data_IF_995064408213
#
_entry.id   IF_995064408213
#
_cell.length_a   1.000
_cell.length_b   1.000
_cell.length_c   1.000
_cell.angle_alpha   90.00
_cell.angle_beta   90.00
_cell.angle_gamma   90.00
#
_symmetry.space_group_name_H-M   'P 1'
#
loop_
_entity.id
_entity.type
_entity.pdbx_description
1 polymer ?
#
# COMPACT_ATOMS: atom_id res chain seq x y z
N UNK A 1 25.39 13.67 5.63
CA UNK A 1 24.10 13.33 6.79
C UNK A 1 24.47 15.02 7.21
N UNK A 2 25.39 15.72 7.48
CA UNK A 2 25.68 17.04 8.41
C UNK A 2 25.52 18.37 6.95
N UNK A 3 26.00 18.33 6.11
CA UNK A 3 26.12 19.44 5.44
C UNK A 3 24.60 19.62 4.64
N UNK A 4 23.83 18.74 4.27
CA UNK A 4 22.38 18.55 3.35
C UNK A 4 21.85 19.30 4.76
N UNK A 5 21.66 19.35 6.06
CA UNK A 5 20.94 19.28 7.16
C UNK A 5 21.00 20.81 7.67
N UNK A 6 22.62 21.65 7.62
CA UNK A 6 22.82 22.28 7.50
C UNK A 6 22.63 23.59 6.96
N UNK A 7 22.64 23.11 5.56
CA UNK A 7 21.92 24.31 4.12
C UNK A 7 20.81 24.18 4.93
N UNK A 8 20.01 23.30 4.92
CA UNK A 8 18.55 23.34 5.12
C UNK A 8 18.36 24.47 6.37
N UNK A 9 18.88 24.15 7.43
CA UNK A 9 18.85 24.81 8.62
C UNK A 9 19.26 26.53 8.38
N UNK A 10 20.28 27.22 7.71
CA UNK A 10 20.64 28.48 6.71
C UNK A 10 19.44 28.34 5.97
N UNK A 11 19.17 27.80 5.02
CA UNK A 11 17.98 28.52 4.10
C UNK A 11 16.53 28.89 4.98
N UNK A 12 16.13 27.93 6.18
CA UNK A 12 15.11 28.26 7.08
C UNK A 12 15.27 29.64 7.87
N UNK A 13 16.85 29.78 8.48
CA UNK A 13 16.85 31.46 9.20
C UNK A 13 16.66 31.88 8.30
N UNK A 14 16.97 32.25 6.90
CA UNK A 14 17.02 33.29 5.51
C UNK A 14 15.85 33.75 5.50
N UNK A 15 14.75 32.89 5.61
CA UNK A 15 13.47 32.70 5.07
C UNK A 15 12.61 33.64 6.36
N UNK A 16 12.83 32.86 7.52
CA UNK A 16 12.39 33.57 8.47
C UNK A 16 12.92 35.03 8.54
N UNK A 17 14.06 35.48 8.74
CA UNK A 17 14.85 36.46 8.70
C UNK A 17 14.09 37.57 8.22
N UNK A 18 13.82 37.05 6.82
CA UNK A 18 12.53 37.40 5.35
C UNK A 18 11.74 38.06 5.73
N UNK A 19 11.06 37.27 6.78
CA UNK A 19 9.57 37.65 6.65
C UNK A 19 9.49 37.98 7.67
N UNK A 20 10.19 38.72 9.52
CA UNK A 20 10.82 39.31 10.03
C UNK A 20 10.65 40.51 9.20
N UNK A 21 11.12 41.04 8.01
CA UNK A 21 11.54 42.40 7.31
C UNK A 21 10.43 42.88 6.46
N UNK A 22 10.13 41.66 5.72
CA UNK A 22 8.88 41.77 4.97
C UNK A 22 7.56 42.84 5.73
N UNK A 23 6.96 43.52 5.68
CA UNK A 23 5.17 43.75 5.92
C UNK A 23 4.41 42.69 5.13
N UNK A 24 3.48 42.42 6.26
CA UNK A 24 2.33 41.49 5.38
C UNK A 24 1.59 41.81 4.39
N UNK A 25 1.51 42.87 3.99
CA UNK A 25 0.94 43.43 2.63
C UNK A 25 2.15 43.33 1.77
N UNK A 26 3.12 42.93 1.94
CA UNK A 26 4.18 42.76 0.83
C UNK A 26 3.79 41.86 -0.33
N UNK A 27 3.65 41.76 -1.66
CA UNK A 27 3.15 40.83 -2.39
C UNK A 27 4.41 39.15 -2.99
N UNK A 28 5.60 39.29 -2.08
CA UNK A 28 6.43 38.45 -1.80
C UNK A 28 5.95 37.39 -0.70
N UNK A 29 5.42 38.26 0.46
CA UNK A 29 5.11 37.60 1.22
C UNK A 29 4.33 36.04 1.33
N UNK A 30 3.91 35.50 0.70
CA UNK A 30 2.69 34.75 0.51
C UNK A 30 3.81 33.65 0.14
N UNK A 31 4.55 33.77 -0.90
CA UNK A 31 5.80 33.01 -1.91
C UNK A 31 6.64 32.53 -0.41
N UNK A 32 7.29 33.39 0.61
CA UNK A 32 8.11 33.36 0.94
C UNK A 32 7.74 32.75 2.19
N UNK A 33 7.01 32.91 2.64
CA UNK A 33 6.11 32.03 3.99
C UNK A 33 5.44 30.42 3.32
N UNK A 34 5.49 30.20 1.95
CA UNK A 34 5.18 28.90 1.65
C UNK A 34 6.33 28.10 1.36
N UNK A 35 7.63 28.60 0.92
CA UNK A 35 8.77 28.18 0.79
C UNK A 35 9.51 27.93 2.15
N UNK A 36 8.90 28.57 3.09
CA UNK A 36 9.44 28.49 4.57
C UNK A 36 8.94 27.17 4.89
N UNK A 37 7.42 27.40 4.16
CA UNK A 37 6.94 25.70 4.99
C UNK A 37 7.48 24.50 4.12
N UNK A 38 7.84 24.74 2.63
CA UNK A 38 8.07 23.72 1.90
C UNK A 38 9.77 22.89 2.69
N UNK A 39 10.48 24.10 2.94
CA UNK A 39 11.86 24.14 3.84
C UNK A 39 11.68 22.99 5.40
N UNK A 40 10.51 23.46 6.29
CA UNK A 40 10.09 22.95 7.22
C UNK A 40 9.95 21.21 6.82
N UNK A 41 8.92 21.26 5.90
CA UNK A 41 8.35 19.95 5.44
C UNK A 41 10.14 19.18 5.06
N UNK A 42 10.70 19.51 3.85
CA UNK A 42 11.87 18.99 3.86
C UNK A 42 12.52 18.76 5.20
N UNK A 43 12.78 18.96 5.90
CA UNK A 43 13.44 19.02 7.25
C UNK A 43 13.00 17.91 7.99
N UNK A 44 11.54 17.90 8.13
CA UNK A 44 10.42 16.31 8.45
C UNK A 44 11.19 15.07 7.97
N UNK A 45 11.08 15.17 6.35
CA UNK A 45 11.34 14.01 5.86
C UNK A 45 12.97 13.57 5.57
N UNK A 46 13.73 14.77 6.15
CA UNK A 46 15.27 13.79 6.10
C UNK A 46 15.52 13.82 7.84
N UNK A 47 14.92 14.21 9.03
CA UNK A 47 15.45 14.18 10.22
C UNK A 47 14.73 12.43 10.47
N UNK A 48 15.84 12.39 11.63
CA UNK A 48 15.87 10.42 12.00
C UNK A 48 15.16 10.71 13.20
N UNK A 49 15.55 11.30 14.13
CA UNK A 49 14.05 11.74 15.23
C UNK A 49 13.25 12.05 15.13
N UNK A 50 12.00 11.53 15.48
CA UNK A 50 10.54 11.62 16.23
C UNK A 50 9.99 13.17 16.16
N UNK A 51 10.64 13.39 17.40
CA UNK A 51 10.45 14.66 17.74
C UNK A 51 10.42 15.78 16.66
N UNK A 52 11.84 15.43 16.11
CA UNK A 52 12.41 16.68 15.20
C UNK A 52 11.47 16.83 14.00
N UNK A 53 10.86 15.78 13.34
CA UNK A 53 9.78 15.36 12.24
C UNK A 53 8.53 15.70 12.73
N UNK A 54 8.04 15.37 13.82
CA UNK A 54 6.91 15.89 14.26
C UNK A 54 6.55 17.29 14.14
N UNK A 55 8.13 18.54 15.12
CA UNK A 55 7.66 19.67 15.36
C UNK A 55 8.26 20.63 13.89
N UNK A 56 8.92 20.13 13.08
CA UNK A 56 9.34 20.44 11.92
C UNK A 56 7.76 20.53 10.69
N UNK A 57 6.83 19.24 11.15
CA UNK A 57 5.38 19.00 10.46
C UNK A 57 4.66 20.16 10.53
N UNK A 58 4.87 20.63 12.14
CA UNK A 58 3.66 21.46 12.12
C UNK A 58 4.29 22.97 12.19
N UNK A 59 5.60 23.32 12.48
CA UNK A 59 6.06 24.72 11.50
C UNK A 59 5.88 24.51 9.95
N UNK A 60 5.92 23.57 9.14
CA UNK A 60 5.96 23.51 7.52
C UNK A 60 4.04 24.53 7.47
N UNK A 61 3.12 23.58 8.42
CA UNK A 61 1.82 23.79 8.64
C UNK A 61 1.68 25.24 8.61
N UNK A 62 1.55 25.58 9.73
CA UNK A 62 1.68 27.20 10.30
C UNK A 62 2.20 28.04 9.67
N UNK A 63 3.67 27.47 8.26
CA UNK A 63 4.12 28.25 7.72
C UNK A 63 3.13 28.84 6.54
N UNK A 64 2.45 27.73 5.99
CA UNK A 64 1.33 27.61 5.24
C UNK A 64 0.46 28.06 5.01
N UNK A 65 -0.06 27.70 6.48
CA UNK A 65 -1.34 28.34 6.79
C UNK A 65 -1.11 30.12 7.14
N UNK A 66 -0.06 30.73 7.33
CA UNK A 66 0.19 31.97 7.11
C UNK A 66 0.25 32.49 5.91
N UNK A 67 1.01 31.72 5.03
CA UNK A 67 0.84 32.33 3.49
C UNK A 67 -0.72 32.51 3.09
N UNK A 68 -1.53 31.40 3.62
CA UNK A 68 -2.89 31.63 3.28
C UNK A 68 -3.63 32.85 3.71
N UNK A 69 -3.17 33.59 4.79
CA UNK A 69 -3.87 34.71 5.17
C UNK A 69 -3.97 35.72 4.80
N UNK A 70 -2.54 35.84 3.79
CA UNK A 70 -2.83 37.37 3.21
C UNK A 70 -2.82 37.41 1.80
N UNK A 71 -3.25 36.34 1.46
CA UNK A 71 -3.80 35.50 -0.14
C UNK A 71 -5.62 35.84 -0.68
N UNK A 72 -6.32 37.01 -1.01
CA UNK A 72 -7.18 36.72 -2.00
C UNK A 72 -7.44 35.24 -3.13
N UNK A 73 -8.13 34.57 -2.84
CA UNK A 73 -8.20 33.44 -3.95
C UNK A 73 -8.93 33.77 -5.07
N UNK A 74 -9.43 34.64 -5.04
CA UNK A 74 -9.88 35.08 -6.04
C UNK A 74 -8.92 35.68 -7.37
N UNK A 75 -8.10 36.70 -6.60
CA UNK A 75 -6.45 37.18 -7.23
C UNK A 75 -5.78 36.31 -7.32
N UNK A 76 -4.88 35.82 -6.79
CA UNK A 76 -4.02 34.85 -6.62
C UNK A 76 -4.81 32.80 -6.29
N UNK A 77 -5.61 32.58 -7.67
CA UNK A 77 -5.94 31.41 -7.32
C UNK A 77 -5.10 30.24 -7.62
N UNK A 78 -3.90 30.26 -8.48
CA UNK A 78 -3.05 29.03 -8.58
C UNK A 78 -2.34 29.01 -7.08
N UNK A 79 -1.87 30.36 -6.64
CA UNK A 79 -1.04 30.31 -5.33
C UNK A 79 -1.81 29.90 -4.27
N UNK A 80 -3.17 29.73 -3.85
CA UNK A 80 -4.02 29.46 -3.29
C UNK A 80 -3.61 27.76 -3.54
N UNK A 81 -4.56 27.37 -4.51
CA UNK A 81 -3.91 26.00 -5.00
C UNK A 81 -2.80 25.24 -4.72
N UNK A 82 -1.57 26.01 -5.20
CA UNK A 82 -0.63 25.37 -4.42
C UNK A 82 -0.28 25.19 -2.89
N UNK A 83 -0.55 26.14 -2.17
CA UNK A 83 -0.41 26.28 -0.92
C UNK A 83 -1.10 25.11 -0.10
N UNK A 84 -2.63 25.05 -0.90
CA UNK A 84 -3.84 24.27 -0.23
C UNK A 84 -3.11 22.80 -0.24
N UNK A 85 -2.03 23.11 -1.74
CA UNK A 85 -2.01 21.41 -2.01
C UNK A 85 -0.80 20.95 -1.22
N UNK A 86 0.23 21.23 -0.72
CA UNK A 86 1.04 21.84 0.17
C UNK A 86 0.78 21.15 1.56
N UNK A 87 -0.39 22.11 1.82
CA UNK A 87 -1.00 22.19 3.22
C UNK A 87 -1.86 20.54 3.27
N UNK A 88 -2.41 19.87 2.75
CA UNK A 88 -2.95 18.40 2.22
C UNK A 88 -1.80 17.82 2.77
N UNK A 89 -0.49 17.86 1.81
CA UNK A 89 0.61 16.49 1.91
C UNK A 89 1.01 16.90 3.44
N UNK A 90 1.33 17.85 4.03
CA UNK A 90 1.90 17.83 5.22
C UNK A 90 0.32 17.76 6.63
N UNK A 91 -0.75 17.68 6.68
CA UNK A 91 -1.48 17.05 7.29
C UNK A 91 -1.48 15.55 6.99
N UNK A 92 -1.21 14.95 5.84
CA UNK A 92 -1.17 13.62 5.27
C UNK A 92 0.17 13.02 6.31
N UNK A 93 0.87 13.52 6.38
CA UNK A 93 2.29 13.09 6.65
C UNK A 93 2.28 13.15 8.21
N UNK A 94 1.49 14.73 8.75
CA UNK A 94 1.25 14.85 10.30
C UNK A 94 0.31 13.23 10.59
N UNK A 95 -0.70 13.09 10.35
CA UNK A 95 -1.51 11.58 10.39
C UNK A 95 -0.52 10.52 11.27
N UNK A 96 0.61 10.29 10.30
CA UNK A 96 1.53 9.68 10.91
C UNK A 96 1.66 9.38 12.25
N UNK A 97 2.00 10.28 12.79
CA UNK A 97 2.70 10.71 14.40
C UNK A 97 1.59 11.12 15.31
N UNK A 98 0.42 11.64 14.66
CA UNK A 98 -0.71 12.16 15.66
C UNK A 98 -2.63 12.79 15.27
N UNK A 99 -3.51 12.08 15.96
CA UNK A 99 -4.54 12.36 15.19
C UNK A 99 -5.10 12.11 14.01
N UNK A 100 -4.32 10.58 13.40
CA UNK A 100 -5.04 10.56 12.31
C UNK A 100 -6.27 10.79 11.56
N UNK A 101 -7.22 10.34 11.98
CA UNK A 101 -8.13 10.60 11.62
C UNK A 101 -8.88 12.09 11.54
N UNK A 102 -8.31 12.73 11.83
CA UNK A 102 -8.79 14.70 12.19
C UNK A 102 -7.63 15.28 11.06
N UNK A 103 -6.46 14.62 11.26
CA UNK A 103 -5.42 15.03 9.94
C UNK A 103 -5.68 14.88 8.68
N UNK A 104 -6.17 13.35 8.61
CA UNK A 104 -6.79 13.10 7.53
C UNK A 104 -7.45 14.05 6.91
N UNK A 105 -8.43 14.39 7.53
CA UNK A 105 -9.83 15.16 7.69
C UNK A 105 -9.54 16.05 6.85
N UNK A 106 -8.28 17.24 7.64
CA UNK A 106 -7.72 18.22 7.12
C UNK A 106 -7.20 17.92 6.19
N UNK A 107 -6.07 17.10 5.13
CA UNK A 107 -5.52 16.97 4.18
C UNK A 107 -6.68 16.88 3.06
N UNK A 108 -7.83 15.87 3.48
CA UNK A 108 -8.75 16.08 2.25
C UNK A 108 -9.42 17.25 1.86
N UNK A 109 -9.75 18.00 3.18
CA UNK A 109 -10.42 19.25 3.29
C UNK A 109 -9.47 20.37 2.22
N UNK A 110 -8.16 20.16 2.28
CA UNK A 110 -7.26 21.38 1.86
C UNK A 110 -7.27 20.39 0.46
N UNK A 111 -7.13 19.78 -0.07
CA UNK A 111 -6.46 19.02 -1.61
C UNK A 111 -8.01 19.57 -2.24
N UNK A 112 -9.27 19.35 -1.71
CA UNK A 112 -10.13 19.51 -1.99
C UNK A 112 -10.65 21.35 -2.53
N UNK A 113 -9.90 21.92 -1.18
CA UNK A 113 -9.63 23.16 -1.75
C UNK A 113 -8.60 23.74 -2.67
N UNK A 114 -8.12 22.74 -2.76
CA UNK A 114 -6.78 23.02 -4.07
C UNK A 114 -7.03 22.89 -5.34
N UNK A 115 -8.11 21.80 -5.55
CA UNK A 115 -9.10 21.64 -6.51
C UNK A 115 -10.05 22.72 -7.30
N UNK A 116 -11.03 23.29 -6.36
CA UNK A 116 -11.48 24.06 -6.31
C UNK A 116 -11.00 25.73 -7.50
N UNK A 117 -9.71 26.12 -6.94
CA UNK A 117 -8.48 26.37 -7.51
C UNK A 117 -7.99 25.97 -8.76
N UNK A 118 -7.19 25.22 -9.65
CA UNK A 118 -7.44 24.13 -10.41
C UNK A 118 -7.57 24.10 -11.55
N UNK A 119 -7.31 24.43 -12.30
CA UNK A 119 -7.92 24.06 -13.54
C UNK A 119 -7.66 22.77 -14.43
N UNK A 120 -8.41 22.12 -14.71
CA UNK A 120 -8.05 20.92 -15.28
C UNK A 120 -7.49 20.69 -16.65
N UNK A 121 -7.81 21.87 -17.61
CA UNK A 121 -7.85 22.60 -18.80
C UNK A 121 -6.12 23.70 -19.03
N UNK A 122 -6.21 24.03 -17.78
CA UNK A 122 -5.09 25.30 -17.68
C UNK A 122 -3.56 24.18 -17.21
N UNK A 123 -3.70 23.43 -16.13
CA UNK A 123 -2.88 22.71 -15.18
C UNK A 123 -3.04 21.52 -15.18
N UNK A 124 -2.96 20.27 -16.28
CA UNK A 124 -3.87 19.07 -15.96
C UNK A 124 -2.85 18.37 -15.31
N UNK A 125 -1.93 18.41 -15.30
CA UNK A 125 -0.59 17.32 -14.76
C UNK A 125 -0.93 17.63 -13.32
N UNK A 126 -0.68 19.52 -12.79
CA UNK A 126 -0.83 19.71 -11.26
C UNK A 126 -2.72 19.37 -11.04
N UNK A 127 -3.54 19.85 -11.47
CA UNK A 127 -5.05 18.97 -11.43
C UNK A 127 -4.58 17.61 -10.65
N UNK A 128 -4.34 16.91 -11.71
CA UNK A 128 -3.93 15.50 -12.08
C UNK A 128 -3.40 14.78 -10.69
N UNK A 129 -1.84 15.51 -10.39
CA UNK A 129 -0.78 15.07 -9.17
C UNK A 129 -2.03 15.31 -7.65
N UNK A 130 -3.02 16.16 -7.80
CA UNK A 130 -4.25 16.26 -6.80
C UNK A 130 -4.44 15.81 -6.91
N UNK A 131 -5.57 15.43 -7.85
CA UNK A 131 -6.49 14.29 -7.59
C UNK A 131 -5.87 13.19 -6.72
N UNK A 132 -4.37 12.82 -7.61
CA UNK A 132 -3.98 11.69 -6.91
C UNK A 132 -3.56 11.75 -5.46
N UNK A 133 -3.34 12.98 -4.76
CA UNK A 133 -2.76 12.86 -3.93
C UNK A 133 -4.29 13.04 -2.62
N UNK A 134 -5.83 13.36 -3.46
CA UNK A 134 -6.92 13.34 -2.75
C UNK A 134 -7.42 12.20 -2.43
N UNK A 135 -6.89 11.13 -3.65
CA UNK A 135 -7.12 9.67 -3.54
C UNK A 135 -6.35 9.11 -2.49
N UNK A 136 -5.65 9.27 -2.06
CA UNK A 136 -4.48 9.13 -1.71
C UNK A 136 -4.83 9.42 -0.11
N UNK A 137 -5.10 10.43 0.23
CA UNK A 137 -5.89 10.76 1.36
C UNK A 137 -7.12 10.09 2.19
N UNK A 138 -7.89 10.14 1.10
CA UNK A 138 -9.02 9.40 1.39
C UNK A 138 -9.08 8.06 1.73
N UNK A 139 -8.34 7.03 0.82
CA UNK A 139 -7.76 6.00 1.10
C UNK A 139 -7.36 5.65 2.24
N UNK A 140 -6.32 7.01 3.08
CA UNK A 140 -5.83 6.23 4.29
C UNK A 140 -6.83 6.42 5.45
N UNK A 141 -7.91 7.91 4.91
CA UNK A 141 -8.93 7.99 5.86
C UNK A 141 -9.42 6.63 6.14
N UNK A 142 -9.55 6.27 4.94
CA UNK A 142 -11.06 5.23 4.86
C UNK A 142 -10.54 3.95 6.20
N UNK A 143 -9.42 3.75 6.11
CA UNK A 143 -8.88 3.31 7.73
C UNK A 143 -9.09 3.80 8.85
N UNK A 144 -9.96 4.64 9.19
CA UNK A 144 -10.34 5.19 10.23
C UNK A 144 -11.34 5.65 10.30
N UNK A 145 -12.61 5.75 9.44
CA UNK A 145 -14.01 6.14 9.53
C UNK A 145 -14.42 6.17 8.13
N UNK A 146 -15.73 5.68 8.17
CA UNK A 146 -16.52 5.94 6.88
C UNK A 146 -15.87 5.08 5.89
N UNK A 147 -15.37 3.54 5.70
CA UNK A 147 -14.73 3.19 4.83
C UNK A 147 -15.27 3.31 3.41
N UNK A 148 -16.77 2.97 3.17
CA UNK A 148 -17.34 2.68 1.85
C UNK A 148 -17.08 4.04 1.30
N UNK A 149 -17.50 5.39 2.20
CA UNK A 149 -17.40 6.47 1.59
C UNK A 149 -16.03 7.25 1.08
N UNK A 150 -15.22 6.87 1.71
CA UNK A 150 -14.08 7.27 1.50
C UNK A 150 -13.12 6.73 0.52
N UNK A 151 -13.29 5.45 0.12
CA UNK A 151 -12.60 4.22 -0.61
C UNK A 151 -13.70 4.74 -2.12
N UNK A 152 -14.59 4.82 -1.85
CA UNK A 152 -15.82 5.50 -3.14
C UNK A 152 -14.72 6.65 -3.80
N UNK A 153 -14.80 7.52 -2.97
CA UNK A 153 -13.83 9.22 -3.09
C UNK A 153 -12.48 8.77 -3.33
N UNK A 154 -11.90 7.84 -3.13
CA UNK A 154 -10.49 7.80 -3.49
C UNK A 154 -10.20 7.11 -4.69
N UNK A 155 -11.61 6.22 -5.70
CA UNK A 155 -11.51 5.87 -6.85
C UNK A 155 -12.10 6.82 -7.40
N UNK A 156 -13.11 7.12 -7.58
CA UNK A 156 -13.09 8.79 -8.04
C UNK A 156 -11.98 9.51 -8.58
N UNK A 157 -11.23 9.70 -7.34
CA UNK A 157 -10.07 10.99 -7.42
C UNK A 157 -9.21 10.19 -8.47
N UNK A 158 -8.81 8.73 -8.32
CA UNK A 158 -7.61 8.15 -8.77
C UNK A 158 -7.89 7.92 -9.71
N UNK A 159 -9.23 7.70 -10.71
CA UNK A 159 -10.11 7.79 -12.11
C UNK A 159 -9.83 9.10 -13.01
N UNK A 160 -10.38 10.25 -12.37
CA UNK A 160 -9.97 11.65 -12.65
C UNK A 160 -8.22 11.88 -12.93
N UNK A 161 -7.37 11.29 -12.27
CA UNK A 161 -5.91 11.56 -12.24
C UNK A 161 -5.74 10.65 -13.44
N UNK A 162 -6.23 9.38 -14.17
CA UNK A 162 -5.82 8.64 -15.21
C UNK A 162 -6.27 8.98 -16.07
N UNK A 163 -7.12 10.45 -16.14
CA UNK A 163 -7.58 10.94 -17.46
C UNK A 163 -6.52 11.71 -18.20
N UNK A 164 -5.64 11.97 -17.44
CA UNK A 164 -4.31 13.07 -17.60
C UNK A 164 -2.95 12.45 -17.49
N UNK A 165 -2.51 11.59 -16.48
CA UNK A 165 -1.67 10.66 -16.71
C UNK A 165 -2.02 9.18 -17.53
N UNK A 166 -0.80 9.26 -18.16
CA UNK A 166 -1.46 8.06 -19.33
C UNK A 166 0.22 7.38 -19.83
N UNK A 167 -0.02 6.25 -20.24
CA UNK A 167 1.33 5.82 -20.19
C UNK A 167 2.50 6.55 -21.16
N UNK A 168 1.92 7.24 -22.44
CA UNK A 168 2.60 8.57 -23.28
C UNK A 168 2.74 9.92 -22.58
N UNK A 169 2.36 10.01 -21.49
CA UNK A 169 2.37 11.05 -20.58
C UNK A 169 3.42 10.95 -19.43
N UNK A 170 3.25 10.05 -18.55
CA UNK A 170 4.30 9.88 -17.34
C UNK A 170 3.68 8.18 -17.32
N UNK A 171 4.47 7.13 -17.46
CA UNK A 171 4.27 6.10 -17.60
C UNK A 171 4.72 5.64 -16.09
N UNK A 172 5.25 6.57 -15.17
CA UNK A 172 5.62 6.05 -14.39
C UNK A 172 4.34 6.79 -12.89
N UNK A 173 3.78 7.58 -12.99
CA UNK A 173 2.67 7.92 -12.42
C UNK A 173 1.48 7.10 -13.01
N UNK A 174 1.51 7.26 -13.91
CA UNK A 174 0.62 5.95 -14.30
C UNK A 174 0.18 5.42 -13.28
N UNK A 175 1.33 4.02 -13.63
CA UNK A 175 1.59 2.62 -12.94
C UNK A 175 1.61 2.91 -11.10
N UNK A 176 2.00 4.07 -10.92
CA UNK A 176 1.76 4.32 -9.31
C UNK A 176 0.34 4.79 -9.23
N UNK A 177 -0.43 5.33 -9.90
CA UNK A 177 -1.99 5.44 -9.87
C UNK A 177 -2.92 3.97 -9.99
N UNK A 178 -2.44 3.08 -10.85
CA UNK A 178 -3.36 2.15 -11.06
C UNK A 178 -3.10 0.99 -10.54
N UNK A 179 -1.70 1.13 -9.62
CA UNK A 179 -1.65 0.01 -8.25
C UNK A 179 -2.38 0.79 -7.34
N UNK A 180 -2.57 2.06 -7.05
CA UNK A 180 -3.51 2.39 -6.06
C UNK A 180 -4.60 2.21 -6.25
N UNK A 181 -5.15 2.67 -7.28
CA UNK A 181 -6.80 2.48 -7.99
C UNK A 181 -7.21 0.45 -7.65
N UNK A 182 -6.23 0.02 -7.81
CA UNK A 182 -5.98 -1.36 -7.55
C UNK A 182 -6.47 -1.98 -6.06
N UNK A 183 -5.88 -1.29 -4.94
CA UNK A 183 -5.67 -1.54 -3.97
C UNK A 183 -6.87 -0.86 -3.15
N UNK A 184 -7.90 0.17 -4.06
CA UNK A 184 -8.61 0.88 -3.43
C UNK A 184 -10.23 0.24 -3.40
N UNK A 185 -9.91 -1.07 -4.56
CA UNK A 185 -10.50 -1.68 -5.43
C UNK A 185 -11.29 -2.84 -4.38
N UNK A 186 -10.16 -3.54 -4.10
CA UNK A 186 -9.39 -4.24 -3.69
C UNK A 186 -9.69 -4.43 -2.07
N UNK A 187 -9.44 -2.78 -1.34
CA UNK A 187 -10.30 -2.75 0.06
C UNK A 187 -11.48 -2.60 0.13
N UNK A 188 -12.32 -2.01 -0.92
CA UNK A 188 -13.67 -2.20 -0.70
C UNK A 188 -14.28 -3.24 -0.93
N UNK A 189 -13.60 -4.75 -1.41
CA UNK A 189 -14.30 -5.84 -0.85
C UNK A 189 -13.78 -5.94 0.18
N UNK A 190 -13.11 -5.66 0.52
CA UNK A 190 -12.89 -6.48 2.18
C UNK A 190 -14.18 -5.51 3.09
N UNK A 191 -14.87 -4.49 2.75
CA UNK A 191 -15.78 -3.89 3.69
C UNK A 191 -17.19 -4.72 2.73
N UNK A 192 -17.35 -4.85 1.80
CA UNK A 192 -18.54 -5.55 0.98
C UNK A 192 -18.82 -6.55 1.57
N UNK A 193 -17.59 -7.30 2.50
CA UNK A 193 -18.23 -8.62 2.86
C UNK A 193 -18.80 -8.39 3.93
N UNK A 194 -20.03 -9.41 3.96
CA UNK A 194 -20.85 -9.82 5.31
C UNK A 194 -20.06 -9.92 6.40
N UNK A 195 -19.71 -9.08 7.72
CA UNK A 195 -19.27 -9.37 9.04
C UNK A 195 -20.38 -9.92 10.02
N UNK A 196 -20.07 -10.13 10.74
CA UNK A 196 -21.16 -11.21 11.73
C UNK A 196 -21.62 -10.01 12.39
N UNK A 197 -22.77 -9.82 12.55
CA UNK A 197 -23.13 -8.67 13.68
C UNK A 197 -23.00 -7.13 12.81
N UNK A 198 -22.63 -6.74 12.05
CA UNK A 198 -22.65 -5.51 10.84
C UNK A 198 -24.22 -5.72 9.81
N UNK A 199 -24.98 -4.34 9.88
CA UNK A 199 -25.52 -4.43 8.63
C UNK A 199 -25.12 -4.70 7.63
N UNK A 200 -25.98 -5.51 6.49
CA UNK A 200 -25.84 -6.01 5.43
C UNK A 200 -25.01 -4.51 4.41
N UNK A 201 -24.05 -5.05 3.75
CA UNK A 201 -23.65 -4.21 2.74
C UNK A 201 -24.34 -3.56 2.04
N UNK A 202 -24.47 -2.23 1.33
CA UNK A 202 -25.66 -1.69 0.13
C UNK A 202 -25.62 -2.82 -0.86
N UNK A 203 -26.89 -2.98 -1.20
CA UNK A 203 -26.89 -4.15 -2.51
C UNK A 203 -26.72 -3.17 -3.72
N UNK A 204 -26.84 -1.96 -3.74
CA UNK A 204 -26.87 -0.88 -5.16
C UNK A 204 -24.99 -0.55 -5.23
N UNK A 205 -24.38 -1.40 -6.07
CA UNK A 205 -23.02 -0.66 -6.67
C UNK A 205 -22.33 -2.53 -7.48
N UNK A 206 -21.22 -2.34 -7.38
CA UNK A 206 -20.07 -3.41 -8.40
C UNK A 206 -20.42 -4.44 -7.15
N UNK A 207 -20.16 -5.69 -7.49
CA UNK A 207 -20.27 -6.91 -6.83
C UNK A 207 -18.70 -7.47 -6.47
N UNK A 208 -18.34 -7.64 -5.42
CA UNK A 208 -16.95 -8.27 -4.99
C UNK A 208 -16.42 -8.92 -5.91
N UNK A 209 -17.07 -9.84 -7.05
CA UNK A 209 -16.41 -10.57 -8.42
C UNK A 209 -16.33 -9.23 -9.24
N UNK A 210 -16.82 -7.96 -9.47
CA UNK A 210 -16.16 -7.06 -10.53
C UNK A 210 -15.27 -6.56 -9.82
N UNK A 211 -15.70 -6.47 -8.63
CA UNK A 211 -14.38 -5.12 -7.71
C UNK A 211 -12.88 -5.69 -7.98
N UNK A 212 -12.80 -7.37 -7.64
CA UNK A 212 -12.10 -8.15 -7.96
C UNK A 212 -11.10 -7.99 -9.15
N UNK A 213 -12.10 -8.14 -10.12
CA UNK A 213 -11.64 -7.63 -11.60
C UNK A 213 -10.84 -6.50 -11.97
N UNK A 214 -12.07 -5.56 -11.48
CA UNK A 214 -11.28 -4.47 -12.03
C UNK A 214 -9.83 -4.13 -10.76
N UNK A 215 -9.64 -4.87 -9.73
CA UNK A 215 -8.50 -4.65 -9.49
C UNK A 215 -7.24 -5.21 -9.70
N UNK A 216 -7.74 -6.43 -10.15
CA UNK A 216 -6.52 -7.24 -10.54
C UNK A 216 -6.20 -6.26 -12.44
N UNK A 217 -7.10 -5.77 -13.20
CA UNK A 217 -6.91 -5.09 -14.26
C UNK A 217 -6.20 -3.77 -13.88
N UNK A 218 -6.56 -3.55 -13.01
CA UNK A 218 -5.62 -1.89 -12.63
C UNK A 218 -4.03 -2.50 -11.95
N UNK A 219 -3.61 -3.43 -11.24
CA UNK A 219 -2.50 -4.11 -10.44
C UNK A 219 -1.80 -4.45 -12.59
N UNK A 220 -2.57 -5.18 -13.21
CA UNK A 220 -1.63 -5.53 -14.79
C UNK A 220 -1.65 -4.39 -15.20
N UNK A 221 -2.02 -3.40 -15.53
CA UNK A 221 -1.50 -2.10 -15.97
C UNK A 221 -0.21 -1.90 -15.44
N UNK A 222 -0.39 -1.67 -14.05
CA UNK A 222 0.93 -0.85 -13.38
C UNK A 222 1.76 -1.89 -13.39
N UNK A 223 1.80 -3.36 -13.88
CA UNK A 223 2.66 -4.30 -13.91
C UNK A 223 3.98 -3.91 -15.48
N UNK A 224 2.77 -3.76 -16.25
CA UNK A 224 3.62 -3.26 -17.70
C UNK A 224 4.49 -1.81 -17.40
N UNK A 225 4.74 -0.76 -16.47
CA UNK A 225 5.81 -0.05 -15.99
C UNK A 225 6.54 -0.48 -14.90
N UNK A 226 5.53 -0.94 -14.15
CA UNK A 226 6.55 -1.14 -12.96
C UNK A 226 7.46 -2.66 -13.38
N UNK A 227 8.55 -2.91 -13.26
CA UNK A 227 9.32 -4.09 -13.97
C UNK A 227 10.28 -4.25 -12.80
N UNK A 228 11.03 -5.39 -13.11
CA UNK A 228 11.98 -5.80 -11.94
C UNK A 228 13.06 -4.81 -12.11
N UNK A 229 13.78 -4.33 -13.69
CA UNK A 229 14.77 -4.01 -13.90
C UNK A 229 14.96 -2.11 -13.88
N UNK A 230 13.29 -1.49 -14.22
CA UNK A 230 13.23 0.05 -14.03
C UNK A 230 13.04 0.08 -12.25
N UNK A 231 11.62 -0.80 -11.69
CA UNK A 231 11.75 0.17 -10.43
C UNK A 231 10.50 -1.29 -9.42
N UNK A 232 11.75 -2.39 -9.11
CA UNK A 232 12.12 -3.74 -8.42
C UNK A 232 11.03 -3.94 -7.22
N UNK A 233 11.42 -2.25 -6.73
CA UNK A 233 10.50 -2.00 -4.93
C UNK A 233 8.97 -2.22 -5.63
N UNK A 234 8.96 -1.24 -6.25
CA UNK A 234 7.51 -0.95 -6.28
C UNK A 234 7.20 -2.33 -7.28
N UNK A 235 7.69 -2.76 -8.31
CA UNK A 235 7.22 -4.23 -8.88
C UNK A 235 6.59 -5.40 -7.89
N UNK A 236 7.93 -5.18 -7.29
CA UNK A 236 7.65 -6.48 -5.98
C UNK A 236 6.09 -6.11 -5.29
N UNK A 237 5.85 -5.11 -4.50
CA UNK A 237 4.79 -4.27 -3.88
C UNK A 237 3.64 -4.61 -5.15
N UNK A 238 3.52 -4.28 -6.20
CA UNK A 238 2.27 -4.53 -7.19
C UNK A 238 1.75 -5.93 -7.45
N UNK A 239 2.91 -6.94 -7.72
CA UNK A 239 3.03 -8.36 -7.63
C UNK A 239 2.07 -9.23 -6.29
N UNK A 240 3.03 -8.50 -5.15
CA UNK A 240 2.25 -8.79 -3.89
C UNK A 240 0.91 -8.78 -3.85
N UNK A 241 0.54 -7.39 -4.05
CA UNK A 241 -0.99 -7.27 -3.98
C UNK A 241 -2.11 -7.88 -5.48
N UNK A 242 -1.09 -8.43 -6.64
CA UNK A 242 -1.74 -8.72 -7.78
C UNK A 242 -1.80 -10.47 -6.88
N UNK A 243 -1.09 -10.59 -6.51
CA UNK A 243 -1.18 -12.19 -5.84
C UNK A 243 -2.87 -12.35 -4.82
N UNK A 244 -2.47 -11.32 -3.89
CA UNK A 244 -3.43 -11.23 -3.20
C UNK A 244 -4.98 -11.01 -3.52
N UNK A 245 -5.16 -10.10 -4.42
CA UNK A 245 -6.18 -10.39 -5.67
C UNK A 245 -6.78 -11.51 -5.97
N UNK A 246 -6.15 -11.93 -6.47
CA UNK A 246 -6.07 -13.44 -7.40
C UNK A 246 -6.73 -14.38 -6.35
N UNK A 247 -5.75 -14.35 -5.05
CA UNK A 247 -6.17 -15.21 -3.92
C UNK A 247 -7.85 -15.36 -3.55
N UNK A 248 -8.01 -13.67 -3.44
CA UNK A 248 -9.37 -13.69 -2.71
C UNK A 248 -10.07 -14.03 -3.91
N UNK A 249 -10.23 -13.50 -5.33
CA UNK A 249 -10.74 -13.73 -6.09
C UNK A 249 -11.15 -15.74 -6.58
N UNK A 250 -10.27 -15.74 -6.57
CA UNK A 250 -10.42 -17.84 -5.89
C UNK A 250 -11.10 -18.05 -4.98
N UNK A 251 -11.02 -17.35 -3.93
CA UNK A 251 -11.64 -18.06 -3.06
C UNK A 251 -13.27 -17.24 -2.82
N UNK A 252 -13.86 -15.82 -3.26
CA UNK A 252 -15.30 -16.36 -3.81
C UNK A 252 -16.32 -17.10 -3.59
N UNK A 253 -17.60 -17.05 -2.99
CA UNK A 253 -18.16 -18.07 -3.15
C UNK A 253 -18.66 -18.45 -4.40
N UNK A 254 -19.40 -19.41 -4.74
CA UNK A 254 -20.05 -19.66 -6.40
C UNK A 254 -18.62 -19.76 -7.69
N UNK A 255 -17.18 -19.62 -7.10
CA UNK A 255 -16.20 -19.91 -8.00
C UNK A 255 -16.16 -21.34 -8.44
N UNK A 256 -16.16 -21.55 -9.68
CA UNK A 256 -16.13 -23.11 -10.45
C UNK A 256 -15.05 -23.77 -10.33
N UNK A 257 -14.59 -24.95 -9.95
CA UNK A 257 -13.48 -25.54 -9.39
C UNK A 257 -12.03 -24.92 -10.71
N UNK A 258 -12.69 -24.30 -11.58
CA UNK A 258 -11.47 -24.20 -12.75
C UNK A 258 -10.98 -23.37 -12.45
N UNK A 259 -11.96 -22.06 -12.20
CA UNK A 259 -11.60 -20.87 -12.41
C UNK A 259 -10.33 -20.31 -11.00
N UNK A 260 -10.88 -21.49 -10.02
CA UNK A 260 -10.58 -21.53 -8.84
C UNK A 260 -8.82 -21.63 -8.74
N UNK A 261 -8.96 -23.08 -9.49
CA UNK A 261 -7.05 -23.35 -9.85
C UNK A 261 -6.77 -22.47 -10.78
N UNK A 262 -7.22 -21.71 -11.71
CA UNK A 262 -6.60 -20.97 -12.61
C UNK A 262 -5.93 -19.77 -11.87
N UNK A 263 -7.11 -19.15 -11.24
CA UNK A 263 -6.91 -17.59 -10.34
C UNK A 263 -5.91 -18.13 -9.06
N UNK A 264 -5.93 -19.32 -8.28
CA UNK A 264 -5.11 -19.75 -7.38
C UNK A 264 -3.22 -19.94 -8.27
N UNK A 265 -3.22 -20.40 -9.28
CA UNK A 265 -2.24 -20.60 -10.39
C UNK A 265 -1.39 -18.84 -10.27
N UNK A 266 -2.30 -17.88 -10.52
CA UNK A 266 -1.95 -16.57 -11.42
C UNK A 266 -1.57 -15.93 -9.82
N UNK A 267 -2.20 -16.20 -8.52
CA UNK A 267 -1.90 -15.77 -7.43
C UNK A 267 -0.70 -16.36 -6.76
N UNK A 268 -0.43 -18.02 -7.24
CA UNK A 268 1.07 -18.30 -6.88
C UNK A 268 2.48 -17.45 -7.54
N UNK A 269 1.92 -17.67 -9.61
CA UNK A 269 2.79 -17.03 -9.90
C UNK A 269 3.06 -14.79 -9.65
N UNK A 270 2.37 -14.48 -9.01
CA UNK A 270 2.46 -13.44 -8.88
C UNK A 270 3.19 -12.89 -7.09
N UNK A 271 3.22 -14.19 -6.30
CA UNK A 271 3.94 -14.02 -5.18
C UNK A 271 5.00 -14.22 -5.28
N UNK A 272 5.08 -15.52 -6.23
CA UNK A 272 6.87 -16.06 -6.33
C UNK A 272 7.49 -14.77 -7.30
N UNK A 273 7.21 -13.87 -8.04
CA UNK A 273 7.83 -12.68 -8.50
C UNK A 273 7.90 -11.48 -7.82
N UNK A 274 7.08 -11.40 -6.88
CA UNK A 274 7.15 -10.45 -5.46
C UNK A 274 8.47 -11.00 -4.75
N UNK A 275 8.34 -12.26 -4.51
CA UNK A 275 9.30 -12.97 -3.37
C UNK A 275 11.77 -12.76 -4.25
N UNK A 276 10.76 -12.99 -5.68
CA UNK A 276 12.38 -13.50 -6.44
C UNK A 276 13.04 -11.78 -6.58
N UNK A 277 11.41 -10.59 -6.72
CA UNK A 277 12.41 -9.33 -7.11
C UNK A 277 12.88 -8.88 -5.49
N UNK A 278 12.15 -9.32 -4.12
CA UNK A 278 13.04 -8.93 -2.63
C UNK A 278 14.12 -9.64 -2.75
N UNK A 279 14.30 -10.87 -3.03
CA UNK A 279 15.46 -11.99 -3.23
C UNK A 279 17.05 -10.95 -4.17
N UNK A 280 16.59 -10.31 -5.05
CA UNK A 280 17.11 -9.79 -6.21
C UNK A 280 17.74 -8.17 -5.77
N UNK A 281 16.73 -7.69 -5.21
CA UNK A 281 17.03 -6.55 -4.49
C UNK A 281 18.14 -6.58 -3.36
N UNK A 282 17.91 -7.86 -2.46
CA UNK A 282 18.75 -7.84 -1.04
C UNK A 282 19.86 -8.60 -1.43
N UNK A 283 19.78 -9.43 -2.89
CA UNK A 283 21.44 -9.33 -3.09
C UNK A 283 22.43 -8.50 -4.01
N UNK A 284 21.51 -7.45 -4.03
CA UNK A 284 22.32 -6.38 -4.49
C UNK A 284 22.49 -5.39 -3.73
N UNK A 285 21.91 -5.32 -2.47
CA UNK A 285 22.21 -4.35 -1.72
C UNK A 285 22.86 -4.66 -0.12
N UNK A 286 23.93 -3.72 0.27
CA UNK A 286 24.26 -4.28 1.97
C UNK A 286 23.59 -3.95 2.96
N UNK A 287 22.70 -3.44 2.49
CA UNK A 287 21.17 -3.79 3.53
C UNK A 287 19.88 -4.51 3.10
N UNK A 288 18.98 -4.82 4.03
CA UNK A 288 17.85 -4.97 3.49
C UNK A 288 17.13 -3.70 2.96
N UNK A 289 16.62 -3.92 1.92
CA UNK A 289 15.68 -2.97 0.84
C UNK A 289 14.24 -2.65 1.92
N UNK A 290 13.79 -1.75 1.58
CA UNK A 290 12.95 -0.45 2.30
C UNK A 290 11.48 -1.30 1.55
N UNK A 291 10.97 -2.57 2.17
CA UNK A 291 9.55 -2.79 1.41
C UNK A 291 7.99 -2.02 1.92
N UNK A 292 7.33 -2.07 1.41
CA UNK A 292 6.19 -1.54 1.42
C UNK A 292 4.65 -2.45 2.19
N UNK A 293 5.46 -3.98 1.68
CA UNK A 293 4.96 -4.62 2.49
C UNK A 293 5.64 -5.73 2.78
N UNK A 294 5.06 -6.71 4.00
CA UNK A 294 5.80 -7.53 5.00
C UNK A 294 5.59 -9.12 3.53
N UNK A 295 6.70 -9.36 3.72
CA UNK A 295 7.31 -10.51 2.81
C UNK A 295 7.11 -11.63 3.48
N UNK A 296 7.18 -11.79 4.99
CA UNK A 296 6.48 -12.70 5.65
C UNK A 296 5.11 -13.27 5.51
N UNK A 297 4.08 -12.28 5.29
CA UNK A 297 2.97 -12.37 5.11
C UNK A 297 2.89 -13.00 3.88
N UNK A 298 3.88 -12.40 2.65
CA UNK A 298 3.12 -12.58 1.06
C UNK A 298 4.16 -14.02 1.20
N UNK A 299 4.87 -14.98 2.21
CA UNK A 299 5.06 -16.26 1.94
C UNK A 299 4.42 -17.11 2.68
N UNK A 300 3.09 -16.56 3.74
CA UNK A 300 2.32 -17.16 4.17
C UNK A 300 1.53 -17.64 3.25
N UNK A 301 1.04 -16.33 2.65
CA UNK A 301 -0.29 -16.41 1.23
C UNK A 301 0.12 -17.18 0.31
N UNK A 302 1.28 -17.22 0.04
CA UNK A 302 2.22 -18.29 -0.82
C UNK A 302 2.02 -19.64 -0.76
N UNK A 303 2.42 -19.85 1.08
CA UNK A 303 1.79 -21.02 1.17
C UNK A 303 -0.13 -21.76 1.37
N UNK A 304 -0.65 -20.69 1.86
CA UNK A 304 -1.91 -20.85 1.59
C UNK A 304 -2.32 -21.13 0.04
N UNK A 305 -1.99 -20.54 -0.63
CA UNK A 305 -2.05 -20.63 -2.14
C UNK A 305 -1.48 -22.26 -2.65
N UNK A 306 -0.91 -22.70 -2.64
CA UNK A 306 0.18 -24.12 -2.91
C UNK A 306 -0.71 -24.86 -2.40
N UNK A 307 -1.15 -24.93 -0.88
CA UNK A 307 -2.15 -25.49 0.16
C UNK A 307 -3.82 -25.93 -0.46
N UNK A 308 -4.11 -24.68 -1.20
CA UNK A 308 -5.44 -25.17 -1.15
C UNK A 308 -5.38 -25.41 -2.65
N UNK A 309 -4.24 -25.18 -3.73
CA UNK A 309 -4.09 -25.74 -5.30
C UNK A 309 -3.76 -27.01 -4.79
N UNK A 310 -3.28 -27.55 -3.78
CA UNK A 310 -3.53 -29.05 -3.83
C UNK A 310 -3.78 -30.25 -3.35
N UNK A 311 -5.26 -29.47 -2.26
CA UNK A 311 -6.31 -29.96 -1.68
C UNK A 311 -7.69 -29.59 -2.17
N UNK A 312 -8.02 -28.93 -3.23
CA UNK A 312 -9.17 -28.80 -3.73
C UNK A 312 -9.67 -29.90 -3.87
N UNK A 313 -10.82 -29.72 -3.42
CA UNK A 313 -11.99 -31.09 -3.54
C UNK A 313 -12.03 -31.92 -4.83
N UNK A 314 -12.43 -30.67 -6.23
CA UNK A 314 -11.99 -31.17 -7.14
C UNK A 314 -11.21 -31.41 -7.91
N UNK A 315 -9.73 -31.67 -7.12
CA UNK A 315 -8.23 -31.29 -7.62
C UNK A 315 -8.33 -32.13 -8.91
N UNK A 316 -7.62 -32.34 -10.42
CA UNK A 316 -7.42 -33.04 -11.25
C UNK A 316 -5.74 -33.45 -11.13
N UNK A 317 -5.23 -32.37 -10.67
CA UNK A 317 -3.39 -32.78 -10.14
C UNK A 317 -3.14 -34.12 -9.70
N UNK A 318 -1.92 -34.50 -10.96
CA UNK A 318 -1.30 -35.87 -10.42
C UNK A 318 -1.12 -35.93 -8.98
N UNK A 319 -1.02 -37.37 -8.60
CA UNK A 319 -0.82 -37.18 -7.31
C UNK A 319 0.69 -36.40 -6.68
N UNK A 320 1.79 -37.00 -7.87
CA UNK A 320 3.00 -35.98 -7.61
C UNK A 320 2.92 -34.69 -7.62
N UNK A 321 2.23 -33.93 -8.61
CA UNK A 321 1.93 -32.45 -8.31
C UNK A 321 1.29 -32.08 -7.13
N UNK A 322 0.45 -32.92 -6.72
CA UNK A 322 -0.10 -32.44 -5.27
C UNK A 322 0.90 -32.23 -4.12
N UNK A 323 1.95 -33.74 -3.93
CA UNK A 323 3.03 -33.80 -3.18
C UNK A 323 3.83 -32.27 -3.14
N UNK A 324 4.35 -32.24 -4.23
CA UNK A 324 5.34 -31.03 -4.90
C UNK A 324 4.27 -29.49 -4.59
N UNK A 325 3.14 -29.35 -4.56
CA UNK A 325 2.76 -28.35 -4.39
C UNK A 325 2.34 -28.53 -2.62
N UNK A 326 2.31 -29.17 -1.98
CA UNK A 326 2.35 -29.35 -0.48
C UNK A 326 3.73 -29.14 0.31
N UNK A 327 5.01 -29.72 -0.25
CA UNK A 327 6.44 -29.57 -0.03
C UNK A 327 6.36 -27.82 -0.09
N UNK A 328 6.00 -27.24 -0.96
CA UNK A 328 5.96 -25.65 -1.58
C UNK A 328 5.51 -25.23 -0.49
N UNK A 329 3.86 -25.54 0.00
CA UNK A 329 3.39 -25.20 1.41
C UNK A 329 4.00 -24.99 2.13
N UNK A 330 4.61 -25.50 2.81
CA UNK A 330 5.52 -25.92 4.16
C UNK A 330 6.44 -25.50 3.81
N UNK A 331 7.56 -25.38 2.90
CA UNK A 331 8.47 -24.65 2.92
C UNK A 331 8.15 -22.77 2.96
N UNK A 332 6.97 -22.75 2.39
CA UNK A 332 6.53 -21.09 2.46
C UNK A 332 6.21 -20.71 3.85
N UNK A 333 5.56 -21.58 4.51
CA UNK A 333 5.19 -21.23 5.95
C UNK A 333 6.21 -21.50 6.88
N UNK A 334 7.22 -22.24 6.70
CA UNK A 334 8.97 -21.87 7.25
C UNK A 334 9.10 -21.25 6.97
N UNK A 335 9.03 -20.46 6.05
CA UNK A 335 9.81 -19.17 6.06
C UNK A 335 9.05 -18.32 6.33
N UNK A 336 7.77 -17.80 6.41
CA UNK A 336 6.70 -16.86 6.87
C UNK A 336 7.13 -16.89 8.90
N UNK A 337 7.40 -18.08 9.45
CA UNK A 337 7.34 -18.44 10.62
C UNK A 337 8.78 -17.75 10.96
N UNK A 338 10.11 -17.04 10.48
CA UNK A 338 11.02 -16.47 10.25
C UNK A 338 10.93 -14.60 11.02
N UNK A 339 9.87 -14.51 10.59
CA UNK A 339 9.26 -13.29 10.19
C UNK A 339 8.14 -12.99 11.78
N UNK A 340 8.65 -12.39 12.72
CA UNK A 340 7.74 -11.67 13.99
C UNK A 340 8.58 -12.84 14.88
N UNK A 341 7.63 -12.61 16.07
CA UNK A 341 8.06 -12.68 17.68
C UNK A 341 7.55 -13.87 17.83
N UNK A 342 7.71 -15.14 18.24
CA UNK A 342 7.20 -16.76 18.62
C UNK A 342 5.70 -16.62 19.04
N UNK A 343 5.67 -15.23 19.80
CA UNK A 343 4.10 -15.04 20.59
C UNK A 343 3.03 -14.36 20.20
N UNK A 344 3.71 -13.80 18.62
CA UNK A 344 2.23 -12.91 17.52
C UNK A 344 1.39 -13.92 17.04
N UNK A 345 -0.05 -13.27 16.85
CA UNK A 345 -1.13 -14.28 16.61
C UNK A 345 -0.80 -14.53 15.16
N UNK A 346 -0.05 -13.91 14.15
CA UNK A 346 0.62 -14.41 12.57
C UNK A 346 1.29 -15.34 13.21
N UNK A 347 2.77 -15.85 14.22
CA UNK A 347 3.33 -16.66 14.27
C UNK A 347 2.87 -18.08 14.67
N UNK A 348 1.63 -18.02 15.93
CA UNK A 348 0.98 -18.96 16.16
C UNK A 348 -0.19 -19.53 14.79
N UNK A 349 -0.90 -18.83 13.91
CA UNK A 349 -1.66 -18.92 13.18
C UNK A 349 -0.80 -19.86 11.62
N UNK A 350 0.40 -18.88 11.85
CA UNK A 350 1.17 -19.66 10.28
C UNK A 350 1.73 -21.17 10.60
N UNK A 351 2.10 -21.12 12.60
CA UNK A 351 2.25 -22.56 12.83
C UNK A 351 0.90 -23.48 12.82
N UNK A 352 -0.40 -22.96 13.00
CA UNK A 352 -1.08 -24.21 12.46
C UNK A 352 -1.05 -24.48 11.19
N UNK A 353 -0.98 -23.73 9.94
CA UNK A 353 -1.33 -23.91 9.06
C UNK A 353 -0.02 -25.16 8.45
N UNK A 354 1.69 -24.98 9.23
CA UNK A 354 2.38 -25.96 9.16
C UNK A 354 1.95 -27.23 9.83
N UNK A 355 1.23 -27.41 11.04
CA UNK A 355 0.44 -28.36 11.40
C UNK A 355 -0.32 -28.93 10.43
N UNK A 356 -1.14 -28.16 9.69
CA UNK A 356 -2.25 -28.83 9.14
C UNK A 356 -1.73 -29.42 7.80
N UNK A 357 -0.80 -28.52 7.11
CA UNK A 357 0.04 -29.71 6.04
C UNK A 357 0.91 -30.95 6.16
N UNK A 358 1.21 -31.24 7.63
CA UNK A 358 1.85 -31.70 7.89
C UNK A 358 0.77 -32.98 7.96
N UNK A 359 -0.57 -33.01 8.78
CA UNK A 359 -1.68 -34.00 8.39
C UNK A 359 -2.02 -33.85 7.21
N UNK A 360 -2.20 -33.63 6.39
CA UNK A 360 -2.14 -33.53 4.89
C UNK A 360 -1.60 -34.43 4.49
N UNK A 361 -0.04 -34.56 4.56
CA UNK A 361 0.87 -35.59 3.98
C UNK A 361 0.71 -36.96 4.83
N UNK A 362 0.56 -36.89 6.02
CA UNK A 362 -0.52 -37.78 6.26
C UNK A 362 -1.39 -38.44 5.77
N UNK A 363 -2.72 -38.10 5.58
CA UNK A 363 -3.62 -38.28 5.14
C UNK A 363 -3.52 -38.25 3.50
N UNK A 364 -2.81 -38.02 2.52
CA UNK A 364 -3.11 -38.10 1.14
C UNK A 364 -1.99 -39.62 0.71
N UNK A 365 -1.04 -39.26 1.83
CA UNK A 365 0.39 -40.26 1.48
C UNK A 365 1.12 -41.57 2.40
N UNK A 366 0.24 -41.25 3.31
CA UNK A 366 0.58 -41.88 4.15
C UNK A 366 1.56 -42.10 5.63
N UNK A 367 2.20 -42.37 6.30
CA UNK A 367 3.71 -42.78 6.69
C UNK A 367 4.50 -42.27 5.99
N UNK A 368 4.85 -42.36 4.78
CA UNK A 368 5.95 -41.71 3.73
C UNK A 368 5.51 -40.58 3.77
N UNK A 369 5.03 -39.70 3.38
CA UNK A 369 4.36 -38.74 2.87
C UNK A 369 4.55 -37.74 4.86
N UNK A 370 3.77 -38.26 5.66
CA UNK A 370 4.17 -37.53 7.02
C UNK A 370 5.62 -37.16 7.20
N UNK A 371 6.79 -38.66 6.80
CA UNK A 371 8.55 -38.65 7.12
C UNK A 371 9.15 -37.71 5.98
N UNK A 372 8.33 -37.20 5.04
CA UNK A 372 8.84 -36.25 3.77
C UNK A 372 8.48 -34.67 4.46
N UNK A 373 7.35 -34.40 4.99
CA UNK A 373 7.03 -33.16 5.76
C UNK A 373 8.27 -33.01 6.96
N UNK A 374 8.20 -33.78 7.81
CA UNK A 374 8.74 -34.02 9.23
C UNK A 374 9.75 -33.79 8.95
N UNK A 375 11.11 -34.18 7.84
CA UNK A 375 12.25 -34.08 7.51
C UNK A 375 12.15 -32.84 7.04
N UNK A 376 11.78 -32.10 6.39
CA UNK A 376 11.69 -30.36 6.17
C UNK A 376 11.59 -29.57 7.47
N UNK A 377 11.03 -30.19 8.70
CA UNK A 377 11.07 -29.62 9.85
C UNK A 377 12.51 -29.07 10.49
N UNK A 378 12.63 -27.52 10.71
CA UNK A 378 13.49 -27.17 11.94
C UNK A 378 13.33 -27.88 13.27
N UNK A 379 14.25 -28.54 13.55
CA UNK A 379 14.55 -29.31 14.72
C UNK A 379 14.26 -29.01 15.63
N UNK A 380 14.20 -27.31 16.19
CA UNK A 380 13.74 -26.73 17.08
C UNK A 380 12.03 -26.91 17.29
N UNK A 381 11.26 -26.67 16.36
CA UNK A 381 9.85 -26.87 15.85
C UNK A 381 8.98 -28.08 15.78
N UNK A 382 10.10 -29.25 15.63
CA UNK A 382 9.44 -30.99 15.82
C UNK A 382 8.77 -31.10 17.43
N UNK A 383 9.33 -31.30 18.43
CA UNK A 383 8.89 -31.22 19.51
C UNK A 383 7.73 -30.48 20.02
N UNK A 384 6.75 -29.52 19.08
CA UNK A 384 5.76 -29.00 18.99
C UNK A 384 4.65 -29.31 18.49
N UNK A 385 5.19 -29.59 17.04
CA UNK A 385 4.29 -29.90 16.41
C UNK A 385 4.24 -31.48 16.48
N UNK A 386 4.58 -32.11 17.06
CA UNK A 386 4.60 -33.82 17.30
C UNK A 386 3.75 -33.92 18.58
N UNK A 387 3.22 -32.61 19.44
CA UNK A 387 2.63 -33.24 20.18
C UNK A 387 1.10 -32.34 20.08
N UNK A 388 1.12 -31.68 18.69
CA UNK A 388 -0.18 -30.95 18.05
C UNK A 388 -0.41 -32.38 16.85
N UNK A 389 0.34 -33.09 16.52
CA UNK A 389 -0.05 -34.27 15.63
C UNK A 389 -0.86 -35.39 15.55
#
# INVERSE_FOLDING_TARGET
>A
GDTSELTLAIAICAHEQTLVRLDDTAPLWPDVANDLGNLYWMRSRNAIEADLQLSSLNQAIQAYQLALTTLEPNEAPKTVAMIQNNLGSAYGDLAQYQDPAQNLQKSVAAYELALRYRSATEEPARYAATQNNLGTACWNLAQHQQPLTYLKRAIAAYQHALRYYTPDTDALSFAMIQNNLGTAYWNLVQYLQPQPGQPQPPQDGPTPDQLLQLAIAAYEQASLFRTLDAAPAAYAATQNNLGTAYWDFAMLPKTTPQDQRDRLQRAITAYEAAIKAVAVMTAQQAHRPALTFDIFATHNNLGLAYYHLATHPHSTLPKGDRQLALEAALRNHLKALQGGEAVSEFHQATLAYVIQTVRTFFHEFGIQGQNIALAQLPPQLLPEIMRKL
#
